data_IF_099129445035
#
_entry.id   IF_099129445035
#
_cell.length_a   1.000
_cell.length_b   1.000
_cell.length_c   1.000
_cell.angle_alpha   90.00
_cell.angle_beta   90.00
_cell.angle_gamma   90.00
#
_symmetry.space_group_name_H-M   'P 1'
#
loop_
_entity.id
_entity.type
_entity.pdbx_description
1 polymer ?
#
# COMPACT_ATOMS: atom_id res chain seq x y z
N UNK A 1 48.36 -18.25 18.04
CA UNK A 1 47.13 -17.86 16.82
C UNK A 1 45.98 -18.25 17.48
N UNK A 2 45.30 -17.73 17.58
CA UNK A 2 43.93 -17.56 18.91
C UNK A 2 42.93 -17.93 17.54
N UNK A 3 42.48 -19.15 17.40
CA UNK A 3 41.33 -19.39 16.34
C UNK A 3 39.76 -19.07 16.78
N UNK A 4 39.73 -18.38 16.23
CA UNK A 4 38.43 -17.71 16.56
C UNK A 4 37.20 -18.36 15.70
N UNK A 5 36.75 -19.50 16.21
CA UNK A 5 35.44 -19.66 15.19
C UNK A 5 34.39 -19.17 15.83
N UNK A 6 33.59 -18.61 14.68
CA UNK A 6 32.65 -18.22 14.53
C UNK A 6 31.40 -18.66 14.16
N UNK A 7 30.40 -19.68 15.18
CA UNK A 7 29.42 -20.39 14.98
C UNK A 7 28.03 -19.33 14.75
N UNK A 8 27.98 -18.99 13.24
CA UNK A 8 26.65 -18.12 13.00
C UNK A 8 25.45 -19.28 12.94
N UNK A 9 24.69 -18.91 13.66
CA UNK A 9 23.07 -19.83 13.35
C UNK A 9 23.00 -19.49 12.18
N UNK A 10 22.11 -20.12 11.48
CA UNK A 10 21.30 -20.31 10.08
C UNK A 10 19.66 -19.70 10.62
N UNK A 11 19.81 -18.48 10.07
CA UNK A 11 18.37 -17.65 10.48
C UNK A 11 17.27 -17.94 9.58
N UNK A 12 16.15 -18.40 9.40
CA UNK A 12 15.45 -18.81 8.41
C UNK A 12 15.19 -17.39 8.38
N UNK A 13 13.89 -17.12 6.84
CA UNK A 13 13.32 -15.99 6.59
C UNK A 13 12.27 -15.55 7.42
N UNK A 14 12.47 -14.28 7.72
CA UNK A 14 11.53 -13.81 8.41
C UNK A 14 10.41 -13.98 8.32
N UNK A 15 9.78 -13.72 6.84
CA UNK A 15 8.34 -13.55 6.12
C UNK A 15 8.74 -14.56 4.82
N UNK A 16 7.42 -15.16 4.34
CA UNK A 16 7.36 -16.03 3.65
C UNK A 16 7.08 -15.00 2.25
N UNK A 17 7.50 -15.70 0.63
CA UNK A 17 6.98 -14.83 -0.31
C UNK A 17 6.04 -14.20 -0.02
N UNK A 18 4.78 -15.21 0.37
CA UNK A 18 3.21 -14.56 0.42
C UNK A 18 2.83 -13.27 1.60
N UNK A 19 3.53 -13.31 2.91
CA UNK A 19 3.81 -11.90 3.69
C UNK A 19 4.05 -10.48 2.28
N UNK A 20 5.47 -10.90 1.48
CA UNK A 20 5.81 -9.72 0.55
C UNK A 20 4.77 -9.44 -0.26
N UNK A 21 4.27 -10.36 -0.73
CA UNK A 21 3.44 -10.31 -1.84
C UNK A 21 2.06 -9.14 -1.70
N UNK A 22 1.53 -9.35 -0.20
CA UNK A 22 0.33 -8.99 0.81
C UNK A 22 0.97 -7.30 0.84
N UNK A 23 1.80 -7.46 1.44
CA UNK A 23 2.91 -5.84 1.46
C UNK A 23 2.52 -5.08 -0.01
N UNK A 24 3.47 -5.53 -0.82
CA UNK A 24 3.25 -4.90 -2.31
C UNK A 24 2.03 -4.29 -2.21
N UNK A 25 0.74 -5.68 -2.38
CA UNK A 25 -0.26 -5.37 -3.07
C UNK A 25 -1.28 -4.61 -1.92
N UNK A 26 -1.10 -4.77 -0.96
CA UNK A 26 -2.17 -3.71 -0.02
C UNK A 26 -1.32 -2.16 -0.02
N UNK A 27 -0.16 -2.10 -0.41
CA UNK A 27 0.71 -0.82 -0.24
C UNK A 27 0.03 0.04 -1.74
N UNK A 28 -0.41 -0.88 -2.88
CA UNK A 28 -0.87 -0.62 -4.02
C UNK A 28 -2.39 0.08 -3.63
N UNK A 29 -3.25 -0.86 -3.17
CA UNK A 29 -4.48 -0.86 -3.02
C UNK A 29 -4.88 0.33 -1.99
N UNK A 30 -3.51 1.12 -0.95
CA UNK A 30 -4.21 1.77 -0.49
C UNK A 30 -3.97 3.03 -1.03
N UNK A 31 -2.56 3.32 -1.75
CA UNK A 31 -2.07 4.90 -2.46
C UNK A 31 -3.38 4.51 -3.37
N UNK A 32 -3.55 3.47 -4.53
CA UNK A 32 -4.55 3.87 -5.40
C UNK A 32 -5.61 4.24 -4.61
N UNK A 33 -6.50 3.98 -3.43
CA UNK A 33 -7.80 4.45 -3.11
C UNK A 33 -7.57 6.04 -2.96
N UNK A 34 -6.14 6.32 -2.14
CA UNK A 34 -6.10 7.99 -2.29
C UNK A 34 -5.79 8.63 -3.57
N UNK A 35 -5.45 7.89 -4.31
CA UNK A 35 -5.28 8.93 -5.36
C UNK A 35 -6.48 8.70 -6.03
N UNK A 36 -7.43 7.31 -6.09
CA UNK A 36 -8.65 7.39 -6.87
C UNK A 36 -9.73 8.37 -5.67
N UNK A 37 -9.51 8.90 -5.00
CA UNK A 37 -10.78 9.09 -3.70
C UNK A 37 -10.84 10.86 -4.67
N UNK A 38 -9.22 11.14 -5.13
CA UNK A 38 -8.58 12.64 -5.37
C UNK A 38 -9.13 12.88 -6.93
N UNK A 39 -9.20 11.57 -7.34
CA UNK A 39 -10.00 11.53 -8.97
C UNK A 39 -11.15 11.80 -9.11
N UNK A 40 -11.63 11.57 -7.84
CA UNK A 40 -13.40 11.20 -8.05
C UNK A 40 -13.93 12.86 -7.98
N UNK A 41 -13.44 13.78 -7.61
CA UNK A 41 -13.43 15.12 -7.27
C UNK A 41 -13.32 15.76 -9.07
N UNK A 42 -12.51 14.71 -9.70
CA UNK A 42 -12.41 15.17 -11.07
C UNK A 42 -13.55 15.64 -12.09
N UNK A 43 -13.67 17.00 -12.85
CA UNK A 43 -14.82 17.34 -13.44
C UNK A 43 -14.70 16.53 -14.98
N UNK A 44 -15.93 15.84 -15.42
CA UNK A 44 -15.97 15.04 -16.87
C UNK A 44 -15.28 15.71 -17.91
N UNK A 45 -14.42 14.81 -18.58
CA UNK A 45 -13.24 15.23 -19.57
C UNK A 45 -12.21 16.29 -19.12
N UNK A 46 -12.11 15.72 -17.90
CA UNK A 46 -10.42 16.56 -16.83
C UNK A 46 -9.53 14.90 -17.05
N UNK A 47 -8.39 15.25 -17.03
CA UNK A 47 -7.14 14.36 -17.09
C UNK A 47 -7.52 13.35 -16.12
N UNK A 48 -7.75 14.22 -14.76
CA UNK A 48 -8.61 12.65 -13.70
C UNK A 48 -9.48 11.92 -14.19
N UNK A 49 -10.47 12.06 -14.65
CA UNK A 49 -11.39 11.60 -15.35
C UNK A 49 -10.92 10.43 -16.13
N UNK A 50 -10.45 10.78 -16.79
CA UNK A 50 -9.30 9.83 -18.19
C UNK A 50 -8.52 8.59 -17.30
N UNK A 51 -7.62 9.39 -16.01
CA UNK A 51 -7.49 8.50 -15.47
C UNK A 51 -8.19 7.28 -14.51
N UNK A 52 -9.13 8.08 -14.11
CA UNK A 52 -9.81 6.65 -13.19
C UNK A 52 -10.27 5.29 -13.38
N UNK A 53 -10.18 4.98 -14.66
CA UNK A 53 -10.91 3.71 -14.85
C UNK A 53 -9.62 2.86 -14.91
N UNK A 54 -8.35 3.14 -15.34
CA UNK A 54 -7.24 2.75 -14.46
C UNK A 54 -6.88 2.52 -13.22
N UNK A 55 -7.34 3.49 -12.31
CA UNK A 55 -7.08 3.54 -11.00
C UNK A 55 -8.38 2.74 -10.46
N UNK A 56 -9.70 2.33 -11.14
CA UNK A 56 -10.57 1.67 -10.84
C UNK A 56 -10.19 -0.16 -10.71
N UNK A 57 -9.41 -0.23 -11.77
CA UNK A 57 -8.87 -2.03 -11.79
C UNK A 57 -7.92 -1.99 -11.40
N UNK A 58 -6.91 -1.40 -11.38
CA UNK A 58 -5.92 -0.88 -10.33
C UNK A 58 -6.18 -1.69 -8.69
N UNK A 59 -7.42 -1.01 -8.26
CA UNK A 59 -8.28 -0.84 -6.73
C UNK A 59 -8.23 -2.32 -6.94
N UNK A 60 -9.36 -2.72 -7.60
CA UNK A 60 -10.01 -4.11 -7.78
C UNK A 60 -9.30 -5.22 -7.50
N UNK A 61 -8.43 -5.41 -8.69
CA UNK A 61 -6.95 -5.87 -8.19
C UNK A 61 -6.39 -6.43 -7.34
N UNK A 62 -6.05 -5.27 -6.93
CA UNK A 62 -5.18 -5.12 -5.71
C UNK A 62 -5.52 -5.39 -4.45
N UNK A 63 -7.13 -4.91 -3.94
CA UNK A 63 -7.83 -4.90 -2.76
C UNK A 63 -8.56 -6.39 -2.55
N UNK A 64 -8.47 -7.23 -3.72
CA UNK A 64 -8.99 -8.55 -4.22
C UNK A 64 -7.50 -9.41 -3.11
N UNK A 65 -6.33 -9.37 -4.59
CA UNK A 65 -5.06 -10.16 -3.93
C UNK A 65 -4.70 -9.67 -2.91
N UNK A 66 -4.21 -8.71 -2.29
CA UNK A 66 -3.71 -8.42 -0.60
C UNK A 66 -4.35 -9.30 0.09
N UNK A 67 -5.60 -9.39 0.49
CA UNK A 67 -6.24 -10.72 1.88
C UNK A 67 -5.80 -11.86 0.77
N UNK A 68 -6.15 -12.05 0.09
CA UNK A 68 -5.64 -13.51 -0.32
C UNK A 68 -4.16 -14.24 -0.36
N UNK A 69 -3.39 -13.02 -0.59
CA UNK A 69 -1.98 -13.53 -0.26
C UNK A 69 -1.65 -13.34 1.39
N UNK A 70 -2.63 -12.54 1.61
CA UNK A 70 -2.44 -12.50 3.50
C UNK A 70 -2.87 -13.93 3.55
N UNK A 71 -4.35 -14.50 3.82
CA UNK A 71 -4.50 -15.39 4.00
C UNK A 71 -3.81 -17.00 3.60
N UNK A 72 -3.15 -16.79 2.76
CA UNK A 72 -2.21 -17.93 2.06
C UNK A 72 -0.94 -18.12 3.21
N UNK A 73 -0.85 -16.61 3.56
CA UNK A 73 0.35 -16.33 4.48
C UNK A 73 0.33 -17.05 6.00
N UNK A 74 -1.20 -17.46 6.41
CA UNK A 74 -1.59 -18.28 7.22
C UNK A 74 -1.81 -18.99 6.92
N UNK A 75 -0.43 -19.97 7.45
CA UNK A 75 -0.43 -21.48 7.52
C UNK A 75 -1.45 -21.97 8.12
N UNK A 76 -2.42 -21.70 9.28
CA UNK A 76 -3.47 -22.26 9.49
C UNK A 76 -4.77 -21.36 9.04
N UNK A 77 -5.50 -21.55 8.23
CA UNK A 77 -6.28 -20.08 7.62
C UNK A 77 -7.29 -20.47 8.57
N UNK A 78 -7.58 -21.55 8.79
CA UNK A 78 -9.05 -21.50 9.55
C UNK A 78 -9.32 -20.89 10.97
N UNK A 79 -7.79 -20.16 11.19
CA UNK A 79 -7.82 -19.86 12.63
C UNK A 79 -8.31 -18.44 12.45
N UNK A 80 -8.00 -17.60 11.56
CA UNK A 80 -8.39 -16.34 11.28
C UNK A 80 -9.10 -15.59 12.41
N UNK A 81 -10.12 -16.16 12.32
CA UNK A 81 -11.00 -15.94 13.08
C UNK A 81 -10.84 -15.22 14.54
N UNK A 82 -9.71 -15.80 14.90
CA UNK A 82 -9.17 -15.82 16.63
C UNK A 82 -8.39 -14.19 16.46
N UNK A 83 -8.15 -13.28 15.38
CA UNK A 83 -7.48 -12.36 15.59
C UNK A 83 -8.62 -11.19 16.00
N UNK A 84 -10.08 -11.10 15.32
CA UNK A 84 -11.31 -10.69 16.04
C UNK A 84 -12.03 -10.92 17.05
N UNK A 85 -11.68 -12.26 17.85
CA UNK A 85 -12.09 -12.32 19.15
C UNK A 85 -11.04 -12.14 20.33
N UNK A 86 -9.63 -11.47 19.98
CA UNK A 86 -8.86 -11.35 20.56
C UNK A 86 -8.23 -9.93 20.23
N UNK A 87 -9.06 -8.91 20.97
CA UNK A 87 -8.50 -7.51 20.48
C UNK A 87 -7.75 -7.14 21.37
N UNK A 88 -6.22 -6.83 20.56
CA UNK A 88 -4.67 -6.46 21.01
C UNK A 88 -4.66 -4.87 21.08
N UNK A 89 -4.82 -3.67 21.29
CA UNK A 89 -4.97 -2.69 20.74
C UNK A 89 -3.10 -1.87 21.04
N UNK A 90 -2.56 -2.82 21.52
CA UNK A 90 -0.81 -2.45 21.49
C UNK A 90 -0.45 -3.13 20.19
N UNK A 91 -1.05 -4.18 20.14
CA UNK A 91 -0.30 -5.08 18.67
C UNK A 91 -0.67 -4.04 17.19
N UNK A 92 0.29 -3.68 16.64
CA UNK A 92 -0.30 -3.32 15.25
C UNK A 92 -0.59 -4.38 14.37
N UNK A 93 -0.21 -5.72 14.63
CA UNK A 93 -0.98 -6.66 13.69
C UNK A 93 -2.23 -7.16 14.28
N UNK A 94 -2.78 -6.59 15.08
CA UNK A 94 -3.69 -6.55 15.94
C UNK A 94 -5.07 -5.42 14.81
N UNK A 95 -4.23 -4.17 15.12
CA UNK A 95 -5.08 -2.74 14.56
C UNK A 95 -5.25 -3.04 12.87
N UNK A 96 -4.07 -4.09 12.49
CA UNK A 96 -4.52 -4.26 10.61
C UNK A 96 -5.61 -4.73 10.44
N UNK A 97 -6.18 -6.50 11.04
CA UNK A 97 -6.63 -6.86 11.26
C UNK A 97 -8.14 -6.14 11.62
N UNK A 98 -8.69 -5.30 12.07
CA UNK A 98 -9.63 -4.25 12.01
C UNK A 98 -10.01 -3.29 10.90
N UNK A 99 -8.72 -3.15 10.45
CA UNK A 99 -8.73 -1.93 9.59
C UNK A 99 -8.88 -2.50 8.12
N UNK A 100 -8.16 -3.45 7.65
CA UNK A 100 -8.30 -3.91 6.42
C UNK A 100 -9.41 -4.68 6.22
N UNK A 101 -10.53 -5.36 6.63
CA UNK A 101 -11.86 -5.65 6.15
C UNK A 101 -12.50 -4.13 5.86
N UNK A 102 -12.99 -3.33 6.58
CA UNK A 102 -13.70 -2.32 6.24
C UNK A 102 -13.15 -1.36 5.00
N UNK A 103 -11.45 -1.05 5.10
CA UNK A 103 -10.93 -1.22 3.84
C UNK A 103 -11.28 -1.78 2.72
N UNK A 104 -11.06 -2.92 2.36
CA UNK A 104 -11.81 -3.91 1.58
C UNK A 104 -13.07 -3.72 0.92
N UNK A 105 -13.85 -3.48 2.06
CA UNK A 105 -15.29 -3.47 1.35
C UNK A 105 -15.36 -1.95 0.81
N UNK A 106 -15.25 -0.96 1.85
CA UNK A 106 -15.16 0.75 0.42
C UNK A 106 -14.42 0.49 -0.21
N UNK A 107 -13.15 -0.36 -0.44
CA UNK A 107 -12.09 -0.39 -1.83
C UNK A 107 -13.28 -1.07 -3.28
N UNK A 108 -14.08 -2.42 -2.69
CA UNK A 108 -14.74 -2.98 -3.71
C UNK A 108 -15.93 -2.49 -3.62
N UNK A 109 -16.43 -1.15 -2.55
CA UNK A 109 -17.93 -0.64 -2.95
C UNK A 109 -17.67 0.87 -3.79
N UNK A 110 -16.11 1.44 -3.73
CA UNK A 110 -15.77 2.30 -4.79
C UNK A 110 -16.37 1.79 -5.96
N UNK A 111 -15.33 0.54 -6.52
CA UNK A 111 -15.47 0.29 -7.54
C UNK A 111 -16.81 0.16 -8.53
N UNK A 112 -18.21 -0.85 -7.37
CA UNK A 112 -19.38 -0.72 -7.60
C UNK A 112 -19.64 0.25 -7.87
N UNK A 113 -19.81 1.38 -6.95
CA UNK A 113 -20.18 2.60 -7.11
C UNK A 113 -19.74 3.28 -8.62
N UNK A 114 -18.42 3.25 -8.87
CA UNK A 114 -18.04 3.82 -10.17
C UNK A 114 -18.78 3.29 -11.45
N UNK A 115 -18.72 1.98 -11.24
CA UNK A 115 -19.63 1.32 -12.38
C UNK A 115 -21.04 1.43 -12.45
N UNK A 116 -21.62 1.72 -11.27
CA UNK A 116 -23.34 2.34 -11.34
C UNK A 116 -23.27 3.40 -11.63
N UNK A 117 -22.13 4.36 -12.18
CA UNK A 117 -22.09 5.94 -12.22
C UNK A 117 -22.49 6.95 -10.93
N UNK A 118 -22.76 5.41 -10.18
CA UNK A 118 -23.16 7.42 -8.81
C UNK A 118 -22.12 8.08 -8.14
N UNK A 119 -22.18 9.68 -8.24
CA UNK A 119 -21.04 10.25 -8.20
C UNK A 119 -21.44 10.97 -6.73
N UNK A 120 -22.35 10.76 -6.07
CA UNK A 120 -22.34 11.19 -4.80
C UNK A 120 -22.07 10.47 -3.83
N UNK A 121 -22.53 9.38 -3.83
CA UNK A 121 -22.08 8.14 -2.76
C UNK A 121 -20.31 8.06 -2.85
N UNK A 122 -20.23 7.77 -4.58
CA UNK A 122 -19.12 7.48 -4.89
C UNK A 122 -17.35 8.64 -4.32
N UNK A 123 -17.89 9.61 -3.89
CA UNK A 123 -17.17 10.67 -3.48
C UNK A 123 -16.87 10.44 -1.60
N UNK A 124 -18.49 10.49 -0.86
CA UNK A 124 -18.33 10.20 0.25
C UNK A 124 -17.82 9.05 0.78
N UNK A 125 -17.66 7.65 0.18
CA UNK A 125 -17.32 6.50 -0.03
C UNK A 125 -16.15 6.44 -0.32
N UNK A 126 -15.10 7.18 -1.07
CA UNK A 126 -13.93 7.50 -1.41
C UNK A 126 -13.00 8.20 -0.35
N UNK A 127 -13.95 9.36 0.40
CA UNK A 127 -13.27 9.67 1.40
C UNK A 127 -13.17 8.98 2.83
N UNK A 128 -14.05 7.94 3.02
CA UNK A 128 -14.13 6.65 3.80
C UNK A 128 -13.26 5.90 4.03
N UNK A 129 -12.91 5.53 2.61
CA UNK A 129 -11.74 4.51 1.71
C UNK A 129 -10.35 5.52 1.78
N UNK A 130 -10.12 6.35 1.59
CA UNK A 130 -9.12 7.28 1.76
C UNK A 130 -7.96 7.61 3.02
N UNK A 131 -9.81 7.56 4.47
CA UNK A 131 -9.08 7.89 5.85
C UNK A 131 -8.69 6.58 6.35
N UNK A 132 -9.03 5.47 6.11
CA UNK A 132 -8.99 4.04 5.78
C UNK A 132 -7.50 4.07 5.23
N UNK A 133 -7.20 4.25 4.04
CA UNK A 133 -6.13 3.83 3.21
C UNK A 133 -4.98 4.32 4.23
N UNK A 134 -4.61 5.42 4.67
CA UNK A 134 -4.39 6.43 5.52
C UNK A 134 -3.55 5.26 6.28
N UNK A 135 -4.45 5.14 7.60
CA UNK A 135 -4.51 3.97 8.31
C UNK A 135 -3.71 2.91 8.42
N UNK A 136 -4.33 2.33 6.81
CA UNK A 136 -3.51 0.97 6.25
C UNK A 136 -1.71 1.16 6.00
N UNK A 137 -1.42 2.37 5.18
CA UNK A 137 -0.21 2.96 5.36
C UNK A 137 1.04 3.12 6.67
N UNK A 138 -0.23 3.62 7.54
CA UNK A 138 0.87 3.28 9.09
C UNK A 138 0.59 2.42 9.69
N UNK A 139 -0.23 1.67 9.65
CA UNK A 139 -0.11 0.34 10.28
C UNK A 139 0.62 -0.82 9.84
N UNK A 140 1.07 -0.77 8.18
CA UNK A 140 1.74 -1.10 7.59
C UNK A 140 2.60 -1.42 7.67
N UNK A 141 3.41 0.12 7.43
CA UNK A 141 5.03 0.53 8.12
C UNK A 141 5.36 0.46 9.19
N UNK A 142 4.30 0.45 10.45
CA UNK A 142 4.71 0.45 11.81
C UNK A 142 4.63 -1.23 12.16
N UNK A 143 4.10 -1.61 11.40
CA UNK A 143 4.52 -3.55 11.73
C UNK A 143 5.55 -3.60 11.74
N UNK A 144 6.43 -3.15 10.76
CA UNK A 144 7.94 -3.81 10.14
C UNK A 144 8.67 -2.65 11.33
N UNK A 145 8.16 -1.50 11.42
CA UNK A 145 9.39 -0.69 11.91
C UNK A 145 9.18 -1.17 13.61
N UNK A 146 8.27 -1.39 13.75
CA UNK A 146 8.19 -2.02 15.85
C UNK A 146 9.76 -2.89 16.06
N UNK A 147 10.19 -3.78 14.69
CA UNK A 147 10.49 -4.88 15.20
C UNK A 147 12.70 -4.66 15.76
N UNK A 148 12.52 -4.34 16.78
CA UNK A 148 14.08 -3.87 17.30
C UNK A 148 15.24 -4.58 16.67
N UNK A 149 15.12 -5.40 16.49
CA UNK A 149 15.76 -6.86 16.06
C UNK A 149 16.54 -6.95 14.70
N UNK A 150 16.00 -5.88 13.80
CA UNK A 150 16.12 -5.77 12.17
C UNK A 150 16.70 -4.38 12.37
N UNK A 151 17.71 -3.82 12.36
CA UNK A 151 18.15 -2.93 12.41
C UNK A 151 17.99 -1.82 11.23
N UNK A 152 17.61 -2.50 9.96
CA UNK A 152 17.22 -1.94 8.83
C UNK A 152 15.89 -1.56 8.77
N UNK A 153 14.89 -2.24 9.41
CA UNK A 153 13.56 -2.04 9.83
C UNK A 153 13.13 -1.36 10.59
N UNK A 154 13.78 -1.45 11.88
CA UNK A 154 13.31 -0.63 13.15
C UNK A 154 14.15 1.06 12.56
N UNK A 155 13.49 1.97 11.83
CA UNK A 155 13.31 3.30 11.65
C UNK A 155 12.15 4.08 11.18
N UNK A 156 12.35 5.22 11.77
CA UNK A 156 10.88 5.95 11.69
C UNK A 156 10.30 6.32 10.43
N UNK A 157 11.44 6.29 9.52
CA UNK A 157 10.83 6.54 7.94
C UNK A 157 10.29 5.27 6.92
N UNK A 158 10.40 4.53 7.88
CA UNK A 158 9.89 3.23 6.76
C UNK A 158 8.35 2.82 6.19
N UNK A 159 7.43 3.87 7.46
CA UNK A 159 6.29 4.00 6.58
C UNK A 159 5.87 4.84 5.56
N UNK A 160 6.65 5.75 5.63
CA UNK A 160 7.02 6.85 4.58
C UNK A 160 7.21 6.21 3.76
N UNK A 161 8.43 5.11 3.40
CA UNK A 161 8.64 4.91 2.35
C UNK A 161 8.04 3.86 1.65
N UNK A 162 7.53 2.56 2.48
CA UNK A 162 5.65 2.26 2.13
C UNK A 162 4.94 2.74 1.34
N UNK A 163 4.63 4.04 2.10
CA UNK A 163 3.65 4.91 1.05
C UNK A 163 4.14 5.68 -0.13
N UNK A 164 5.33 5.96 -0.03
CA UNK A 164 5.69 6.81 -1.58
C UNK A 164 6.19 5.78 -2.62
N UNK A 165 6.99 4.47 -2.16
CA UNK A 165 7.40 3.38 -3.31
C UNK A 165 5.89 2.62 -3.39
N UNK A 166 5.16 2.29 -2.58
CA UNK A 166 3.72 1.95 -2.77
C UNK A 166 2.81 2.41 -4.04
N UNK A 167 2.87 4.28 -3.73
CA UNK A 167 2.19 4.92 -4.64
C UNK A 167 2.84 4.99 -6.01
N UNK A 168 3.85 5.18 -5.81
CA UNK A 168 5.10 5.05 -7.26
C UNK A 168 4.26 3.62 -8.11
N UNK A 169 4.67 2.21 -7.63
CA UNK A 169 4.14 0.96 -7.98
C UNK A 169 3.29 0.93 -8.48
N UNK A 170 1.48 2.02 -7.65
CA UNK A 170 0.30 2.11 -8.31
C UNK A 170 0.32 3.65 -9.69
N UNK A 171 1.33 4.28 -9.72
CA UNK A 171 1.31 5.16 -11.06
C UNK A 171 1.80 4.10 -12.21
N UNK A 172 2.69 3.03 -11.72
CA UNK A 172 3.07 2.17 -13.06
C UNK A 172 2.32 1.12 -13.18
N UNK A 173 1.53 0.78 -11.92
CA UNK A 173 0.58 -0.17 -12.58
C UNK A 173 -0.55 0.84 -12.79
N UNK A 174 -0.91 1.22 -12.94
CA UNK A 174 -2.46 2.54 -13.90
C UNK A 174 -1.77 2.73 -15.41
N UNK A 175 -0.57 2.96 -15.56
CA UNK A 175 0.46 3.11 -17.09
C UNK A 175 0.16 1.90 -17.38
N UNK A 176 0.33 0.69 -16.97
CA UNK A 176 0.36 -0.92 -17.09
C UNK A 176 -1.09 -1.16 -17.71
N UNK A 177 -2.05 -1.00 -16.97
CA UNK A 177 -3.27 -0.94 -16.92
C UNK A 177 -3.74 -0.30 -18.18
N UNK A 178 -3.29 1.00 -18.18
CA UNK A 178 -3.85 2.15 -19.10
C UNK A 178 -3.52 1.22 -20.91
N UNK A 179 -2.57 0.37 -20.88
CA UNK A 179 -1.97 -0.06 -22.28
C UNK A 179 -3.20 -1.04 -22.83
N UNK A 180 -4.43 -1.31 -22.02
CA UNK A 180 -5.27 -2.50 -22.31
C UNK A 180 -6.94 -1.78 -22.45
N UNK A 181 -6.71 -0.67 -21.44
CA UNK A 181 -8.02 0.24 -21.95
C UNK A 181 -8.02 0.65 -23.14
N UNK A 182 -10.04 0.95 -23.43
CA UNK A 182 -10.26 1.84 -24.74
C UNK A 182 -9.38 2.89 -24.91
N UNK A 183 -8.80 3.23 -26.26
CA UNK A 183 -7.85 4.18 -26.88
C UNK A 183 -6.53 4.13 -26.38
N UNK A 184 -6.02 3.18 -25.88
CA UNK A 184 -4.59 2.94 -25.41
C UNK A 184 -3.90 3.75 -24.32
N UNK A 185 -2.57 3.67 -24.42
CA UNK A 185 -1.95 5.21 -23.83
C UNK A 185 -2.12 6.10 -24.55
N UNK A 186 -2.23 6.51 -25.41
CA UNK A 186 -2.91 7.73 -26.47
C UNK A 186 -4.09 8.08 -25.31
N UNK A 187 -4.72 7.99 -24.96
CA UNK A 187 -5.95 7.66 -24.11
C UNK A 187 -5.63 8.48 -22.91
N UNK A 188 -4.35 8.00 -22.30
CA UNK A 188 -4.16 8.28 -20.85
C UNK A 188 -3.39 9.74 -20.65
N UNK A 189 -4.34 10.34 -19.81
CA UNK A 189 -3.48 11.75 -19.50
C UNK A 189 -1.90 11.33 -19.05
N UNK A 190 -0.58 11.52 -20.22
CA UNK A 190 0.33 11.16 -19.58
C UNK A 190 1.17 12.21 -19.12
N UNK A 191 0.41 13.09 -19.52
CA UNK A 191 1.24 14.53 -18.81
C UNK A 191 1.31 14.73 -17.01
N UNK A 192 -0.22 13.98 -16.59
CA UNK A 192 -0.63 14.09 -15.21
C UNK A 192 0.24 12.98 -14.62
N UNK A 193 0.01 12.00 -15.12
CA UNK A 193 1.32 10.45 -15.04
C UNK A 193 2.23 10.71 -14.24
N UNK A 194 3.07 11.43 -15.69
CA UNK A 194 4.78 11.64 -15.35
C UNK A 194 5.18 12.83 -14.20
N UNK A 195 4.30 14.08 -14.10
CA UNK A 195 3.93 15.14 -12.77
C UNK A 195 3.94 14.02 -11.73
N UNK A 196 2.88 13.01 -11.76
CA UNK A 196 2.80 12.53 -10.45
C UNK A 196 4.23 11.40 -10.29
N UNK A 197 4.53 10.94 -11.45
CA UNK A 197 5.42 9.88 -11.26
C UNK A 197 6.66 10.58 -10.60
N UNK A 198 7.22 11.69 -11.01
CA UNK A 198 8.91 12.48 -11.01
C UNK A 198 8.52 13.08 -9.41
N UNK A 199 6.96 13.29 -8.83
CA UNK A 199 6.53 13.99 -7.68
C UNK A 199 7.31 12.49 -6.37
N UNK A 200 6.05 11.34 -6.87
CA UNK A 200 6.67 10.47 -6.22
C UNK A 200 8.11 10.08 -6.30
N UNK A 201 8.74 9.70 -7.43
CA UNK A 201 9.94 9.85 -7.41
C UNK A 201 10.88 10.59 -6.69
N UNK A 202 10.64 11.68 -6.71
CA UNK A 202 11.28 12.44 -5.23
C UNK A 202 10.97 12.59 -4.25
N UNK A 203 10.09 12.00 -3.79
CA UNK A 203 9.40 11.95 -2.61
C UNK A 203 10.53 10.39 -2.30
N UNK A 204 10.49 9.56 -2.89
CA UNK A 204 11.61 8.21 -3.03
C UNK A 204 13.08 8.90 -2.52
N UNK A 205 12.98 9.23 -3.28
CA UNK A 205 15.08 10.19 -3.10
C UNK A 205 14.88 10.86 -2.11
N UNK A 206 14.09 11.51 -1.75
CA UNK A 206 14.05 12.39 -0.38
C UNK A 206 14.09 11.13 0.59
N UNK A 207 13.25 10.12 1.06
CA UNK A 207 12.95 9.30 1.88
C UNK A 207 14.43 8.76 2.39
N UNK A 208 15.14 8.48 1.36
CA UNK A 208 16.44 7.90 0.94
C UNK A 208 17.09 8.59 1.40
N UNK A 209 17.84 10.03 1.44
CA UNK A 209 18.32 10.85 1.55
C UNK A 209 18.30 10.88 3.18
N UNK A 210 16.90 11.47 3.85
CA UNK A 210 16.79 11.35 5.17
C UNK A 210 16.89 10.32 5.89
N UNK A 211 16.73 8.77 5.26
CA UNK A 211 17.13 7.79 6.21
C UNK A 211 18.62 7.58 6.26
N UNK A 212 19.54 8.25 5.03
CA UNK A 212 20.93 8.06 4.52
C UNK A 212 21.62 9.04 6.18
N UNK A 213 21.26 10.07 5.91
CA UNK A 213 21.18 11.28 6.82
C UNK A 213 21.59 10.64 8.15
N UNK A 214 19.91 10.39 9.26
CA UNK A 214 19.88 10.10 10.39
C UNK A 214 20.02 8.70 10.69
N UNK A 215 20.49 7.80 10.25
CA UNK A 215 21.39 6.66 10.19
C UNK A 215 23.01 7.17 10.39
N UNK A 216 23.41 7.95 9.25
CA UNK A 216 24.89 8.32 9.83
C UNK A 216 25.25 9.19 10.98
N UNK A 217 23.78 9.47 11.34
CA UNK A 217 24.00 10.57 12.73
C UNK A 217 23.85 9.74 13.80
N UNK A 218 22.87 8.59 13.84
CA UNK A 218 22.71 7.85 14.77
C UNK A 218 21.29 8.12 15.93
N UNK A 219 20.64 8.75 14.50
CA UNK A 219 19.69 9.74 15.29
C UNK A 219 17.90 8.17 15.24
N UNK A 220 18.63 7.02 14.41
CA UNK A 220 17.48 6.02 14.36
C UNK A 220 17.87 4.91 15.80
N UNK A 221 16.68 4.95 16.27
CA UNK A 221 16.16 4.15 17.61
C UNK A 221 16.61 2.61 17.59
#
# INVERSE_FOLDING_TARGET
MQIVELLTPEYEAAWLPWAVQYFFFIGIAATTALTAAVLAFGKPGSPSARLMPAAVVVLLVTAIAAPVSLLADLHQPGRFWHFYAHFTPWSWMSIGAYLLPPFVMLALGFCLLWWLRWERPLRLVGLAMALLAVGILVYTGAEVMVVRARPLWNTLLLPWNFAVTGWLATLGAMLLVGRWLPGGLAAMPLELLRRLGLSALALVVLGALVWVVTGSLGLDP
#
